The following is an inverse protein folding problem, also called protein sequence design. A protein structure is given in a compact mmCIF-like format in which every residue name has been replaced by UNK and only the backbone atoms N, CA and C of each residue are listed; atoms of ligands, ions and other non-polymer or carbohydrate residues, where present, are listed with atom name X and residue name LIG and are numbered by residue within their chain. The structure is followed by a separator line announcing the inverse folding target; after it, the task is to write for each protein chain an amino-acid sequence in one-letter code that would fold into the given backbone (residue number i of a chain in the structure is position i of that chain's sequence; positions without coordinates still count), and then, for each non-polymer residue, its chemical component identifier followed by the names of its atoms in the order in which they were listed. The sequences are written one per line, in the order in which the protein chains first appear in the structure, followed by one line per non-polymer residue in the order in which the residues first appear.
data_IF_087692690142
#
_entry.id   IF_087692690142
#
_cell.length_a   1.000
_cell.length_b   1.000
_cell.length_c   1.000
_cell.angle_alpha   90.00
_cell.angle_beta   90.00
_cell.angle_gamma   90.00
#
_symmetry.space_group_name_H-M   'P 1'
#
loop_
_entity.id
_entity.type
_entity.pdbx_description
1 polymer ?
#
# COMPACT_ATOMS: atom_id res chain seq x y z
N UNK A 1 -66.60 -12.92 8.38
CA UNK A 1 -65.34 -12.30 8.00
C UNK A 1 -64.37 -11.44 8.42
N UNK A 2 -63.27 -12.12 8.85
CA UNK A 2 -62.41 -11.21 10.19
C UNK A 2 -61.64 -10.15 8.85
N UNK A 3 -61.79 -8.88 8.95
CA UNK A 3 -60.74 -8.21 8.30
C UNK A 3 -59.44 -8.11 9.25
N UNK A 4 -58.03 -8.24 8.29
CA UNK A 4 -56.94 -7.68 9.07
C UNK A 4 -56.64 -6.73 9.48
N UNK A 5 -55.73 -6.18 10.54
CA UNK A 5 -55.60 -5.55 11.61
C UNK A 5 -54.28 -5.06 10.24
N UNK A 6 -54.37 -3.35 10.49
CA UNK A 6 -53.42 -2.37 10.07
C UNK A 6 -51.76 -2.63 10.03
N UNK A 7 -51.95 -3.35 11.29
CA UNK A 7 -50.39 -3.44 11.85
C UNK A 7 -49.62 -4.40 11.35
N UNK A 8 -50.26 -5.74 10.76
CA UNK A 8 -50.16 -6.74 10.13
C UNK A 8 -49.53 -6.36 8.47
N UNK A 9 -49.95 -5.23 7.99
CA UNK A 9 -49.91 -4.69 6.49
C UNK A 9 -48.04 -4.46 6.47
N UNK A 10 -48.11 -3.88 7.34
CA UNK A 10 -46.53 -2.70 7.43
C UNK A 10 -45.81 -3.55 8.02
N UNK A 11 -45.23 -4.79 8.72
CA UNK A 11 -44.59 -5.47 8.97
C UNK A 11 -43.92 -6.73 7.81
N UNK A 12 -45.08 -7.36 6.72
CA UNK A 12 -44.56 -7.60 5.70
C UNK A 12 -43.80 -7.11 4.66
N UNK A 13 -44.15 -5.48 4.57
CA UNK A 13 -43.60 -4.57 3.38
C UNK A 13 -42.24 -4.44 4.26
N UNK A 14 -41.58 -4.61 5.07
CA UNK A 14 -39.82 -4.08 5.56
C UNK A 14 -39.30 -5.44 5.57
N UNK A 15 -39.65 -6.43 5.42
CA UNK A 15 -39.35 -7.94 5.51
C UNK A 15 -38.68 -7.57 3.75
N UNK A 16 -39.01 -7.33 2.89
CA UNK A 16 -38.77 -7.52 1.51
C UNK A 16 -37.42 -6.46 1.31
N UNK A 17 -37.16 -5.15 2.39
CA UNK A 17 -36.05 -4.18 2.06
C UNK A 17 -35.02 -4.49 2.56
N UNK A 18 -35.01 -5.54 3.22
CA UNK A 18 -33.45 -6.38 4.31
C UNK A 18 -32.61 -6.56 3.12
N UNK A 19 -32.68 -7.31 2.45
CA UNK A 19 -31.78 -8.37 1.12
C UNK A 19 -31.25 -7.28 0.37
N UNK A 20 -32.37 -6.12 0.04
CA UNK A 20 -31.31 -5.23 -0.88
C UNK A 20 -30.29 -4.47 -0.70
N UNK A 21 -30.32 -3.72 0.64
CA UNK A 21 -29.01 -3.26 1.08
C UNK A 21 -27.77 -3.86 1.84
N UNK A 22 -28.18 -5.19 1.79
CA UNK A 22 -26.39 -6.08 1.86
C UNK A 22 -25.93 -6.76 0.78
N UNK A 23 -26.35 -6.51 -0.20
CA UNK A 23 -25.78 -6.51 -1.89
C UNK A 23 -25.01 -5.05 -2.04
N UNK A 24 -25.40 -4.18 -1.71
CA UNK A 24 -24.93 -2.52 -2.25
C UNK A 24 -23.36 -2.59 -0.76
N UNK A 25 -23.35 -3.55 0.06
CA UNK A 25 -22.19 -3.41 0.89
C UNK A 25 -20.98 -4.42 0.66
N UNK A 26 -20.99 -4.86 -0.59
CA UNK A 26 -19.59 -5.27 -1.06
C UNK A 26 -19.09 -5.34 -2.31
N UNK A 27 -19.37 -3.93 -3.13
CA UNK A 27 -19.16 -3.49 -4.35
C UNK A 27 -18.19 -2.69 -4.20
N UNK A 28 -16.86 -2.14 -3.41
CA UNK A 28 -15.98 -1.81 -3.36
C UNK A 28 -15.87 -1.70 -5.48
N UNK A 29 -15.73 -0.68 -6.11
CA UNK A 29 -15.53 -0.46 -7.29
C UNK A 29 -13.93 -0.99 -7.93
N UNK A 30 -14.18 -1.74 -8.49
CA UNK A 30 -12.72 -2.57 -9.25
C UNK A 30 -11.96 -1.39 -9.26
N UNK A 31 -10.42 -1.61 -9.78
CA UNK A 31 -9.38 -0.66 -10.05
C UNK A 31 -9.58 -0.30 -11.64
N UNK A 32 -9.49 0.71 -11.99
CA UNK A 32 -9.60 1.01 -13.42
C UNK A 32 -8.28 0.27 -14.19
N UNK A 33 -8.30 0.33 -15.14
CA UNK A 33 -7.18 -0.26 -16.23
C UNK A 33 -5.89 0.76 -16.02
N UNK A 34 -6.39 1.96 -15.76
CA UNK A 34 -5.46 3.05 -15.43
C UNK A 34 -3.98 2.48 -14.21
N UNK A 35 -5.42 2.40 -13.14
CA UNK A 35 -4.37 2.32 -11.71
C UNK A 35 -3.79 0.52 -11.89
N UNK A 36 -4.28 -0.08 -12.75
CA UNK A 36 -2.99 -1.48 -12.93
C UNK A 36 -1.80 -1.54 -13.55
N UNK A 37 -1.91 -0.13 -14.88
CA UNK A 37 -0.74 -0.26 -15.45
C UNK A 37 0.47 1.34 -14.59
N UNK A 38 -0.55 1.95 -13.55
CA UNK A 38 0.35 3.05 -12.85
C UNK A 38 1.16 2.62 -11.27
N UNK A 39 0.70 0.96 -11.74
CA UNK A 39 1.37 0.75 -10.14
C UNK A 39 2.90 0.45 -9.92
N UNK A 40 3.54 0.95 -8.66
CA UNK A 40 4.75 1.61 -8.31
C UNK A 40 5.11 1.68 -6.97
N UNK A 41 6.04 2.49 -7.22
CA UNK A 41 7.16 2.74 -5.44
C UNK A 41 7.53 3.68 -5.34
N UNK A 42 7.61 4.76 -6.57
CA UNK A 42 8.83 6.09 -6.83
C UNK A 42 8.04 6.84 -5.82
N UNK A 43 6.60 7.16 -5.50
CA UNK A 43 6.92 8.89 -4.87
C UNK A 43 5.73 7.84 -4.25
N UNK A 44 4.88 8.77 -2.69
CA UNK A 44 4.61 8.16 -1.88
C UNK A 44 2.84 7.82 -2.08
N UNK A 45 2.45 8.90 -2.79
CA UNK A 45 1.25 8.68 -3.70
C UNK A 45 1.12 7.52 -4.76
N UNK A 46 1.83 6.87 -5.50
CA UNK A 46 2.23 5.94 -6.42
C UNK A 46 1.88 4.56 -5.23
N UNK A 47 2.60 4.74 -4.51
CA UNK A 47 2.48 3.27 -2.94
C UNK A 47 1.42 2.99 -2.92
N UNK A 48 0.83 4.10 -2.42
CA UNK A 48 -0.42 4.08 -1.61
C UNK A 48 -1.66 4.09 -2.34
N UNK A 49 -1.40 4.52 -3.24
CA UNK A 49 -2.24 3.82 -4.88
C UNK A 49 -2.11 2.68 -5.55
N UNK A 50 -1.08 2.09 -5.26
CA UNK A 50 -0.93 0.36 -5.59
C UNK A 50 -1.30 -0.59 -4.51
N UNK A 51 -0.92 -0.06 -3.20
CA UNK A 51 -1.65 -0.62 -2.10
C UNK A 51 -3.28 -0.42 -2.36
N UNK A 52 -3.62 0.52 -2.33
CA UNK A 52 -4.92 0.58 -2.69
C UNK A 52 -5.94 0.37 -3.70
N UNK A 53 -4.88 -0.58 -4.84
CA UNK A 53 -5.20 -1.79 -5.92
C UNK A 53 -5.23 -2.91 -5.49
N UNK A 54 -4.41 -3.18 -4.69
CA UNK A 54 -4.32 -4.71 -3.98
C UNK A 54 -5.05 -4.46 -3.29
N UNK A 55 -5.97 -3.82 -2.45
CA UNK A 55 -7.14 -3.89 -1.04
C UNK A 55 -8.69 -4.03 -2.38
N UNK A 56 -8.52 -3.41 -3.48
CA UNK A 56 -9.61 -3.30 -4.33
C UNK A 56 -9.61 -4.60 -5.02
N UNK A 57 -8.62 -5.27 -5.65
CA UNK A 57 -8.58 -6.37 -6.41
C UNK A 57 -8.54 -7.30 -5.44
N UNK A 58 -8.28 -7.51 -4.08
CA UNK A 58 -8.21 -8.66 -2.93
C UNK A 58 -6.80 -9.15 -3.41
N UNK A 59 -5.89 -8.08 -4.04
CA UNK A 59 -4.77 -9.15 -3.64
C UNK A 59 -3.85 -8.71 -2.97
N UNK A 60 -3.38 -9.56 -1.76
CA UNK A 60 -2.61 -9.52 -0.79
C UNK A 60 -1.16 -9.37 -0.99
N UNK A 61 -0.88 -9.90 -2.30
CA UNK A 61 0.55 -10.21 -2.51
C UNK A 61 1.06 -8.60 -2.75
N UNK A 62 0.13 -7.85 -3.48
CA UNK A 62 0.63 -6.60 -4.38
C UNK A 62 0.39 -5.34 -2.80
N UNK A 63 0.03 -5.80 -2.03
CA UNK A 63 -0.72 -5.45 -0.77
C UNK A 63 0.84 -5.51 0.33
N UNK A 64 1.03 -6.45 0.12
CA UNK A 64 2.25 -6.93 1.34
C UNK A 64 3.32 -6.54 0.57
N UNK A 65 3.22 -6.15 -0.88
CA UNK A 65 4.78 -5.62 -1.20
C UNK A 65 4.66 -4.34 -1.26
N UNK A 66 3.72 -3.17 -0.53
CA UNK A 66 3.95 -2.17 -0.13
C UNK A 66 4.38 -1.71 1.13
N UNK A 67 4.19 -2.77 2.14
CA UNK A 67 4.29 -2.80 3.73
C UNK A 67 6.07 -2.55 4.08
N UNK A 68 6.55 -1.62 4.82
CA UNK A 68 7.94 -1.70 4.77
C UNK A 68 8.27 -2.82 5.82
N UNK A 69 10.02 -2.99 5.87
CA UNK A 69 10.69 -4.26 6.23
C UNK A 69 10.33 -3.91 7.84
N UNK A 70 10.11 -2.50 8.53
CA UNK A 70 9.84 -2.70 10.13
C UNK A 70 8.52 -3.01 10.45
N UNK A 71 7.57 -2.48 9.30
CA UNK A 71 5.73 -2.94 9.60
C UNK A 71 5.56 -4.19 9.49
N UNK A 72 6.86 -5.40 8.82
CA UNK A 72 6.36 -6.72 8.32
C UNK A 72 7.23 -7.40 9.34
N UNK A 73 8.10 -6.65 10.37
CA UNK A 73 8.69 -7.22 11.37
C UNK A 73 8.06 -7.01 12.79
N UNK A 74 7.86 -6.03 12.87
CA UNK A 74 6.55 -5.26 14.19
C UNK A 74 5.66 -6.86 13.80
N UNK A 75 5.12 -7.34 13.12
CA UNK A 75 4.14 -8.08 13.04
C UNK A 75 4.21 -9.29 12.66
N UNK A 76 5.42 -9.92 12.47
CA UNK A 76 6.41 -11.27 12.30
C UNK A 76 5.55 -11.52 10.84
N UNK A 77 5.23 -10.85 9.91
CA UNK A 77 4.48 -11.40 8.90
C UNK A 77 5.58 -11.71 7.59
N UNK A 78 5.25 -12.79 7.14
CA UNK A 78 5.19 -12.97 6.18
C UNK A 78 4.42 -13.15 5.21
N UNK A 79 4.65 -13.45 3.71
CA UNK A 79 3.46 -13.04 2.70
C UNK A 79 2.22 -13.80 3.33
N UNK A 80 2.81 -15.19 3.39
CA UNK A 80 1.65 -16.18 3.68
C UNK A 80 0.70 -15.37 5.28
N UNK A 81 1.11 -15.27 6.16
CA UNK A 81 1.14 -14.70 7.34
C UNK A 81 0.10 -13.29 7.31
N UNK A 82 0.75 -12.49 6.15
CA UNK A 82 -0.08 -11.03 5.79
C UNK A 82 -1.51 -11.21 5.31
N UNK A 83 -2.05 -12.82 5.18
CA UNK A 83 -3.17 -12.58 4.15
C UNK A 83 -3.99 -13.02 5.77
N UNK A 84 -3.59 -13.66 6.80
CA UNK A 84 -4.43 -14.07 7.88
C UNK A 84 -4.38 -12.64 8.55
N UNK A 85 -3.34 -12.02 9.00
CA UNK A 85 -2.91 -10.67 9.32
C UNK A 85 -4.19 -9.69 8.80
N UNK A 86 -4.13 -9.91 7.48
CA UNK A 86 -5.13 -8.49 6.92
C UNK A 86 -6.82 -8.78 6.91
N UNK A 87 -7.07 -10.23 7.47
CA UNK A 87 -8.50 -10.82 7.24
C UNK A 87 -8.79 -9.84 8.57
N UNK A 88 -8.24 -10.25 9.69
CA UNK A 88 -8.05 -9.95 11.07
C UNK A 88 -7.81 -8.03 11.27
N UNK A 89 -7.51 -7.47 10.95
CA UNK A 89 -7.24 -6.30 10.16
C UNK A 89 -8.25 -5.62 9.97
N UNK A 90 -8.92 -6.03 8.84
CA UNK A 90 -10.19 -5.44 8.24
C UNK A 90 -11.55 -5.92 9.09
N UNK A 91 -11.53 -7.46 9.91
CA UNK A 91 -12.56 -7.69 10.23
C UNK A 91 -12.63 -6.42 11.81
N UNK A 92 -11.27 -6.48 12.72
CA UNK A 92 -11.43 -5.27 13.48
C UNK A 92 -11.71 -3.95 13.16
N UNK A 93 -11.45 -4.16 12.30
CA UNK A 93 -12.01 -2.54 12.03
C UNK A 93 -12.77 -2.37 10.28
N UNK A 94 -14.08 -2.84 10.46
CA UNK A 94 -14.79 -2.71 9.24
C UNK A 94 -14.91 -1.54 8.23
N UNK A 95 -14.73 -0.46 8.80
CA UNK A 95 -14.48 0.90 7.90
C UNK A 95 -13.30 1.21 7.52
N UNK A 96 -11.90 0.43 7.73
CA UNK A 96 -10.96 0.37 7.42
C UNK A 96 -10.64 0.05 5.60
N UNK A 97 -11.38 -1.08 5.57
CA UNK A 97 -10.90 -1.49 3.83
C UNK A 97 -11.92 -0.51 2.82
N UNK A 98 -13.21 -0.22 3.07
CA UNK A 98 -13.65 0.78 2.38
C UNK A 98 -13.07 2.15 2.26
N UNK A 99 -12.49 3.03 3.28
CA UNK A 99 -12.26 3.90 3.52
C UNK A 99 -10.44 3.46 2.77
N UNK A 100 -9.82 2.49 3.02
CA UNK A 100 -8.57 2.67 1.87
C UNK A 100 -8.76 2.58 0.85
N UNK A 101 -9.62 1.56 0.25
CA UNK A 101 -10.26 1.48 -1.11
C UNK A 101 -10.99 2.72 -2.10
N UNK A 102 -11.55 3.64 -1.12
CA UNK A 102 -12.25 5.16 -1.47
C UNK A 102 -11.25 5.87 -1.22
N UNK A 103 -10.11 6.52 -0.45
CA UNK A 103 -9.42 7.31 -0.08
C UNK A 103 -9.06 8.12 -1.06
N UNK A 104 -8.67 9.68 -1.25
CA UNK A 104 -7.85 10.35 -2.00
C UNK A 104 -7.27 11.13 -1.28
N UNK A 105 -5.78 10.90 -1.76
CA UNK A 105 -4.73 12.03 -1.01
C UNK A 105 -4.67 13.40 -0.75
N UNK A 106 -4.97 14.00 -0.32
CA UNK A 106 -5.27 15.38 0.45
C UNK A 106 -4.05 15.89 0.48
N UNK A 107 -2.85 15.26 1.18
CA UNK A 107 -1.65 15.91 0.78
C UNK A 107 -0.56 14.86 1.30
N UNK A 108 0.88 15.37 1.37
CA UNK A 108 1.79 14.67 1.29
C UNK A 108 2.67 15.56 1.97
N UNK A 109 2.82 15.33 3.41
CA UNK A 109 3.89 15.48 4.33
C UNK A 109 5.79 15.41 4.00
N UNK A 110 6.57 15.64 3.82
CA UNK A 110 7.63 14.59 4.16
C UNK A 110 8.42 15.71 5.98
N UNK A 111 9.53 14.85 5.78
CA UNK A 111 10.64 15.00 7.37
C UNK A 111 11.15 16.33 6.60
N UNK A 112 11.95 17.20 7.08
CA UNK A 112 12.61 18.38 6.86
C UNK A 112 13.79 17.60 6.37
N UNK A 113 14.81 18.15 5.55
CA UNK A 113 15.86 17.76 4.88
C UNK A 113 15.76 17.74 2.62
N UNK A 114 17.80 17.63 2.61
CA UNK A 114 17.15 17.48 1.13
C UNK A 114 16.79 16.17 0.44
N UNK A 115 17.12 15.15 1.40
CA UNK A 115 16.42 13.79 0.81
C UNK A 115 15.91 12.96 1.82
N UNK A 116 14.41 13.84 2.12
CA UNK A 116 13.54 13.17 3.15
C UNK A 116 13.19 11.53 3.03
N UNK A 117 13.52 10.31 3.87
CA UNK A 117 13.34 9.09 4.02
C UNK A 117 12.20 9.19 4.53
N UNK A 118 11.15 9.83 4.77
CA UNK A 118 9.73 9.33 5.52
C UNK A 118 9.17 10.62 5.11
N UNK A 119 7.48 10.36 5.23
CA UNK A 119 6.89 11.22 4.69
C UNK A 119 5.38 10.98 5.64
N UNK A 120 4.53 11.80 6.12
CA UNK A 120 3.15 11.20 6.11
C UNK A 120 2.03 11.76 4.90
N UNK A 121 1.51 10.74 4.72
CA UNK A 121 0.69 11.18 3.34
C UNK A 121 -1.00 10.98 4.00
N UNK A 122 -1.61 12.20 3.95
CA UNK A 122 -3.26 12.29 4.36
C UNK A 122 -3.71 11.86 3.31
N UNK A 123 -4.88 10.88 3.18
CA UNK A 123 -5.94 10.52 2.69
C UNK A 123 -7.53 10.81 3.27
N UNK A 124 -8.32 11.09 2.07
CA UNK A 124 -9.67 11.47 3.01
C UNK A 124 -10.71 10.35 2.36
N UNK A 125 -11.43 9.46 3.00
CA UNK A 125 -12.54 8.87 2.19
C UNK A 125 -13.95 8.64 3.34
N UNK A 126 -15.04 8.73 2.61
CA UNK A 126 -16.34 8.87 3.75
C UNK A 126 -16.10 9.77 4.94
N UNK A 127 -15.76 11.23 4.82
CA UNK A 127 -15.84 12.08 6.15
C UNK A 127 -14.57 11.37 7.27
N UNK A 128 -13.97 10.56 6.51
CA UNK A 128 -12.92 10.21 8.03
C UNK A 128 -11.37 10.30 7.09
N UNK A 129 -10.32 10.78 7.91
CA UNK A 129 -9.13 11.03 7.46
C UNK A 129 -8.10 9.65 8.30
N UNK A 130 -7.12 9.36 6.95
CA UNK A 130 -6.66 8.69 7.20
C UNK A 130 -5.07 9.06 7.31
N UNK A 131 -4.13 8.65 8.00
CA UNK A 131 -2.59 9.30 8.06
C UNK A 131 -2.10 7.85 8.11
N UNK A 132 -1.10 7.66 6.87
CA UNK A 132 -0.68 6.73 5.93
C UNK A 132 0.98 7.22 6.36
N UNK A 133 1.92 6.51 7.26
CA UNK A 133 3.05 7.03 7.69
C UNK A 133 3.86 5.80 6.25
N UNK A 134 4.93 6.79 5.57
CA UNK A 134 5.50 5.94 4.63
C UNK A 134 6.98 6.29 5.08
N UNK A 135 8.13 5.51 4.71
CA UNK A 135 9.04 5.57 4.30
C UNK A 135 10.19 4.96 3.36
N UNK A 136 11.04 5.48 3.15
CA UNK A 136 12.08 5.31 1.48
C UNK A 136 12.75 4.45 1.86
N UNK A 137 12.59 3.06 1.61
CA UNK A 137 13.38 1.77 2.10
C UNK A 137 14.42 1.48 0.66
N UNK A 138 15.90 1.20 0.74
CA UNK A 138 16.79 1.11 -0.39
C UNK A 138 16.99 -0.73 -0.38
N UNK A 139 16.90 -1.09 -1.67
CA UNK A 139 16.79 -2.34 -2.26
C UNK A 139 18.14 -2.78 -3.20
N UNK A 140 18.25 -4.45 -2.83
CA UNK A 140 18.88 -4.77 -3.85
C UNK A 140 17.77 -5.83 -4.36
N UNK A 141 17.49 -6.58 -5.95
CA UNK A 141 17.09 -7.02 -6.53
C UNK A 141 17.84 -8.18 -7.51
N UNK A 142 17.89 -9.13 -7.48
CA UNK A 142 18.58 -9.76 -8.72
C UNK A 142 17.26 -10.68 -9.39
N UNK A 143 17.78 -10.77 -10.69
CA UNK A 143 17.02 -11.63 -11.42
C UNK A 143 17.86 -12.81 -12.50
N UNK A 144 16.83 -13.58 -12.76
CA UNK A 144 17.05 -14.62 -14.07
C UNK A 144 15.97 -14.63 -14.92
N UNK A 145 16.00 -13.95 -16.00
CA UNK A 145 15.30 -13.48 -17.03
C UNK A 145 14.06 -12.95 -16.47
N UNK A 146 12.75 -13.06 -15.86
CA UNK A 146 11.58 -12.67 -15.41
C UNK A 146 11.62 -13.14 -13.87
N UNK A 147 12.53 -14.08 -13.42
CA UNK A 147 12.71 -14.90 -12.01
C UNK A 147 13.01 -13.74 -10.93
N UNK A 148 12.74 -13.45 -9.85
CA UNK A 148 13.63 -12.80 -9.37
C UNK A 148 14.22 -14.14 -7.99
N UNK A 149 15.34 -13.60 -7.93
CA UNK A 149 16.04 -14.67 -7.26
C UNK A 149 16.68 -14.05 -5.66
N UNK A 150 16.57 -12.42 -5.73
CA UNK A 150 16.76 -12.08 -4.32
C UNK A 150 16.24 -10.63 -4.01
N UNK A 151 15.40 -10.28 -3.22
CA UNK A 151 15.29 -9.20 -2.97
C UNK A 151 15.67 -8.58 -1.06
N UNK A 152 16.97 -8.15 -1.11
CA UNK A 152 17.42 -7.99 0.19
C UNK A 152 16.93 -6.19 0.38
N UNK A 153 17.29 -6.00 1.37
CA UNK A 153 17.42 -4.35 2.19
C UNK A 153 19.11 -4.38 1.20
N UNK A 154 19.18 -2.86 1.33
CA UNK A 154 20.55 -2.49 1.01
C UNK A 154 21.79 -2.00 2.40
N UNK A 155 21.08 -3.07 3.58
CA UNK A 155 21.83 -2.54 4.65
C UNK A 155 20.74 -1.76 5.68
N UNK A 156 20.79 -2.29 6.65
CA UNK A 156 20.23 -1.15 7.68
C UNK A 156 21.30 0.31 8.21
N UNK A 157 22.60 0.14 7.65
CA UNK A 157 23.15 0.98 8.14
C UNK A 157 23.71 1.50 7.13
N UNK A 158 23.65 1.27 5.83
CA UNK A 158 24.32 2.12 4.75
C UNK A 158 23.04 2.45 3.66
N UNK A 159 23.21 3.76 3.22
CA UNK A 159 22.00 4.29 2.73
C UNK A 159 22.62 4.05 0.38
N UNK A 160 21.88 4.48 0.06
CA UNK A 160 21.54 4.31 -1.31
C UNK A 160 23.26 4.91 -2.33
N UNK A 161 23.27 6.35 -1.15
CA UNK A 161 24.91 6.60 -2.27
C UNK A 161 25.96 6.31 -1.70
N UNK A 162 25.71 5.21 -0.57
CA UNK A 162 27.37 4.99 -0.09
C UNK A 162 27.11 3.33 -1.06
N UNK A 163 26.01 3.22 -2.27
CA UNK A 163 26.00 1.77 -2.61
C UNK A 163 26.00 2.07 -4.22
N UNK A 164 25.54 3.59 -4.87
CA UNK A 164 25.60 3.87 -6.19
C UNK A 164 26.85 5.58 -5.96
N UNK A 165 27.36 4.73 -6.82
CA UNK A 165 28.39 6.13 -7.04
C UNK A 165 28.61 6.55 -8.95
N UNK A 166 28.51 7.55 -9.12
CA UNK A 166 28.56 8.03 -10.40
C UNK A 166 30.00 8.97 -10.65
N UNK A 167 30.83 8.76 -11.45
CA UNK A 167 32.23 9.05 -11.49
C UNK A 167 32.36 9.27 -12.79
N UNK A 168 33.23 10.19 -13.74
CA UNK A 168 33.47 10.66 -14.93
C UNK A 168 34.29 9.78 -15.04
N UNK A 169 34.70 9.13 -16.14
CA UNK A 169 35.34 8.32 -17.10
C UNK A 169 34.95 8.65 -18.92
N UNK A 170 36.97 8.82 -19.45
CA UNK A 170 37.00 8.90 -20.79
C UNK A 170 35.77 10.03 -21.40
N UNK A 171 35.50 11.23 -20.50
CA UNK A 171 34.39 11.90 -21.30
C UNK A 171 33.20 11.82 -21.07
N UNK A 172 32.39 10.58 -20.47
CA UNK A 172 31.25 10.61 -19.93
C UNK A 172 30.95 9.93 -18.50
N UNK A 173 29.91 9.87 -18.21
CA UNK A 173 29.40 9.30 -16.72
C UNK A 173 29.53 7.55 -16.77
N UNK A 174 30.04 7.57 -15.17
CA UNK A 174 29.94 6.16 -14.66
C UNK A 174 29.43 5.80 -14.06
N UNK A 175 27.89 4.96 -13.52
CA UNK A 175 27.69 4.71 -12.43
C UNK A 175 27.68 3.25 -12.05
N UNK A 176 28.63 3.14 -11.04
CA UNK A 176 28.70 1.70 -10.36
C UNK A 176 27.80 1.40 -9.12
N UNK A 177 27.11 0.47 -8.97
CA UNK A 177 26.39 -0.25 -8.27
C UNK A 177 27.12 -1.51 -7.20
N UNK A 178 26.73 -1.34 -6.33
CA UNK A 178 27.73 -2.34 -5.45
C UNK A 178 26.75 -3.17 -4.49
N UNK A 179 26.29 -4.24 -4.31
CA UNK A 179 25.83 -4.42 -2.58
C UNK A 179 26.02 -5.89 -2.59
N UNK A 180 25.66 -6.16 -1.44
CA UNK A 180 25.90 -7.22 -0.28
C UNK A 180 24.71 -8.19 -0.28
N UNK A 181 24.82 -9.40 -0.81
CA UNK A 181 23.90 -10.38 -0.61
C UNK A 181 23.81 -11.56 0.04
N UNK A 182 22.66 -11.15 0.60
CA UNK A 182 22.03 -12.71 1.86
C UNK A 182 22.42 -14.18 1.28
N UNK A 183 22.33 -14.38 0.07
CA UNK A 183 22.49 -15.46 -0.36
C UNK A 183 23.74 -15.77 -1.96
N UNK A 184 24.18 -17.08 -1.53
CA UNK A 184 24.63 -17.32 -2.46
C UNK A 184 24.23 -17.73 -3.75
N UNK A 185 24.38 -16.70 -4.70
CA UNK A 185 24.06 -16.87 -5.58
C UNK A 185 24.66 -17.19 -6.99
N UNK A 186 25.39 -17.85 -7.94
CA UNK A 186 26.21 -18.40 -8.93
C UNK A 186 26.04 -16.99 -10.04
N UNK A 187 26.98 -16.15 -9.91
CA UNK A 187 27.14 -14.95 -11.28
C UNK A 187 26.23 -15.04 -12.69
N UNK A 188 26.49 -16.46 -12.57
CA UNK A 188 26.42 -16.66 -14.27
C UNK A 188 24.95 -16.90 -14.59
N UNK A 189 23.75 -16.94 -13.13
CA UNK A 189 22.25 -17.07 -13.47
C UNK A 189 21.88 -15.21 -12.97
N UNK A 190 22.37 -14.37 -12.90
CA UNK A 190 21.90 -13.79 -12.82
C UNK A 190 22.17 -12.60 -14.12
N UNK A 191 21.41 -12.38 -14.27
CA UNK A 191 20.43 -11.46 -15.61
C UNK A 191 20.39 -10.26 -15.60
N UNK A 192 19.95 -9.73 -15.01
CA UNK A 192 19.57 -8.39 -14.03
C UNK A 192 19.73 -7.71 -12.78
N UNK A 193 20.44 -7.10 -12.33
CA UNK A 193 20.61 -6.51 -11.02
C UNK A 193 19.84 -5.07 -11.10
N UNK A 194 19.02 -4.92 -9.84
CA UNK A 194 18.36 -3.52 -9.94
C UNK A 194 18.88 -2.94 -8.18
N UNK A 195 18.95 -1.57 -8.45
CA UNK A 195 19.91 -1.23 -6.70
C UNK A 195 18.82 0.05 -7.04
N UNK A 196 18.13 -0.13 -6.27
CA UNK A 196 17.46 1.25 -5.90
C UNK A 196 16.42 1.64 -4.71
N UNK A 197 15.28 2.61 -4.72
CA UNK A 197 14.84 3.07 -3.88
C UNK A 197 13.40 3.11 -4.37
N UNK A 198 12.25 2.50 -2.71
CA UNK A 198 10.95 2.33 -3.08
C UNK A 198 10.24 3.05 -1.78
N UNK A 199 9.38 3.46 -1.56
CA UNK A 199 8.30 4.19 -0.75
C UNK A 199 7.66 2.53 -0.11
N UNK A 200 7.15 2.57 0.55
CA UNK A 200 6.87 1.43 1.42
C UNK A 200 5.82 2.44 2.91
N UNK A 201 4.76 1.60 2.84
CA UNK A 201 3.94 2.25 3.77
C UNK A 201 4.30 1.30 5.56
N UNK A 202 4.67 2.05 5.95
CA UNK A 202 5.08 1.94 7.78
C UNK A 202 4.52 1.45 9.27
N UNK A 203 3.02 2.67 8.94
CA UNK A 203 2.17 2.82 9.50
C UNK A 203 0.26 3.58 8.94
N UNK A 204 -0.52 3.07 9.27
CA UNK A 204 -1.83 3.58 8.68
C UNK A 204 -2.71 3.90 9.76
N UNK A 205 -3.00 5.09 10.17
CA UNK A 205 -3.52 5.64 11.43
C UNK A 205 -5.06 6.10 10.55
N UNK A 206 -5.80 6.40 11.87
CA UNK A 206 -7.09 7.42 11.74
C UNK A 206 -6.69 8.68 12.48
N UNK A 207 -6.72 9.57 11.06
CA UNK A 207 -6.29 11.11 12.07
C UNK A 207 -7.48 11.45 12.76
N UNK A 208 -6.81 11.94 14.53
CA UNK A 208 -7.99 12.49 15.06
C UNK A 208 -8.31 13.78 14.91
N UNK A 209 -7.33 14.70 13.76
CA UNK A 209 -8.46 15.97 13.54
C UNK A 209 -9.70 15.80 12.42
N UNK A 210 -10.46 16.37 12.96
CA UNK A 210 -11.68 16.52 12.49
C UNK A 210 -11.46 16.72 11.35
N UNK A 211 -12.45 16.67 10.26
CA UNK A 211 -12.10 17.32 9.17
C UNK A 211 -12.79 18.81 8.99
N UNK A 212 -11.83 19.95 8.99
CA UNK A 212 -12.14 21.07 8.81
C UNK A 212 -13.01 21.14 8.09
N UNK A 213 -13.89 21.67 8.39
CA UNK A 213 -15.61 21.38 7.63
C UNK A 213 -15.07 23.11 6.37
N UNK A 214 -14.87 22.42 5.44
CA UNK A 214 -14.29 22.91 3.95
C UNK A 214 -15.73 23.10 3.87
N UNK A 215 -15.99 24.55 3.86
CA UNK A 215 -17.77 25.25 3.96
C UNK A 215 -17.90 24.82 2.49
N UNK A 216 -19.22 23.95 2.39
CA UNK A 216 -19.82 23.35 2.37
C UNK A 216 -19.84 24.08 0.45
N UNK A 217 -19.35 23.42 -1.07
CA UNK A 217 -19.90 23.84 -2.05
C UNK A 217 -21.05 23.80 -2.73
#
# INVERSE_FOLDING_TARGET
MATPSRIERLSRSLALLGPLLLAWACCAAPPSAEDLFDRGFRSPSQTFRTFQTGVRSDDGRTEYRCLSTRFRRKHLLSQLLYLEFRDEWFASKPWLRAAIAGARVVSVTFEEGDNPRRCVLTAAALGERLEVHLVREDFVQLYEGSKLLADDPLGKDAVFADHVTVSPADGAQRARGEAQLSSSIPPARITELRIGQDWKIDDVEKSEEAPESDGAL
#
